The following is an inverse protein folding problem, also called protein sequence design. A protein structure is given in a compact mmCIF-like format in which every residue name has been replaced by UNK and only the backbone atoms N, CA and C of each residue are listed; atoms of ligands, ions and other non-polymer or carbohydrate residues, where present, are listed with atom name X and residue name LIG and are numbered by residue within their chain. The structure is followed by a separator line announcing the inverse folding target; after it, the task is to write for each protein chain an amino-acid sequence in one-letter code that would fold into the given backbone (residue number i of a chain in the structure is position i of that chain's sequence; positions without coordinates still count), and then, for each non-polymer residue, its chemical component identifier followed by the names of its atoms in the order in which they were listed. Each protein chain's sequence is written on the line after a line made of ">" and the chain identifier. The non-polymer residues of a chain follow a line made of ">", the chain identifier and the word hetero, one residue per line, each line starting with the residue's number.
data_IF_135737691370
#
_entry.id   IF_135737691370
#
_cell.length_a   1.000
_cell.length_b   1.000
_cell.length_c   1.000
_cell.angle_alpha   90.00
_cell.angle_beta   90.00
_cell.angle_gamma   90.00
#
_symmetry.space_group_name_H-M   'P 1'
#
loop_
_entity.id
_entity.type
_entity.pdbx_description
1 polymer ?
#
# COMPACT_ATOMS: atom_id res chain seq x y z
N UNK A 1 28.67 -3.19 3.30
CA UNK A 1 27.95 -4.27 3.23
C UNK A 1 26.34 -3.60 1.93
N UNK A 2 26.31 -4.48 1.56
CA UNK A 2 25.00 -4.35 0.46
C UNK A 2 24.12 -3.60 1.25
N UNK A 3 23.72 -3.83 2.41
CA UNK A 3 22.47 -2.79 3.19
C UNK A 3 23.24 -1.63 3.42
N UNK A 4 24.76 -1.05 3.27
CA UNK A 4 25.13 0.22 3.31
C UNK A 4 24.34 1.16 2.07
N UNK A 5 24.75 0.74 1.25
CA UNK A 5 24.41 0.86 -0.51
C UNK A 5 23.05 1.36 -0.60
N UNK A 6 22.36 0.41 0.32
CA UNK A 6 20.72 0.53 0.50
C UNK A 6 20.33 2.07 0.80
N UNK A 7 21.01 2.06 1.82
CA UNK A 7 20.49 3.24 2.53
C UNK A 7 21.25 4.65 3.05
N UNK A 8 22.53 4.50 2.26
CA UNK A 8 23.37 5.58 2.00
C UNK A 8 23.60 6.22 0.47
N UNK A 9 22.71 5.28 -0.35
CA UNK A 9 22.53 6.02 -1.72
C UNK A 9 21.18 6.42 -1.66
N UNK A 10 21.20 7.66 -2.24
CA UNK A 10 19.62 8.37 -2.20
C UNK A 10 18.52 7.58 -3.40
N UNK A 11 19.18 6.84 -4.43
CA UNK A 11 18.56 5.65 -5.54
C UNK A 11 17.89 4.55 -4.54
N UNK A 12 18.55 4.47 -2.88
CA UNK A 12 18.19 3.04 -2.40
C UNK A 12 16.87 3.14 -1.41
N UNK A 13 17.38 4.60 -1.10
CA UNK A 13 16.28 5.25 -0.12
C UNK A 13 14.86 5.50 -1.05
N UNK A 14 15.10 6.40 -2.00
CA UNK A 14 14.09 6.54 -3.28
C UNK A 14 12.92 5.29 -3.80
N UNK A 15 13.72 4.36 -3.60
CA UNK A 15 13.43 3.27 -3.77
C UNK A 15 12.21 2.53 -2.80
N UNK A 16 13.16 1.91 -1.28
CA UNK A 16 12.24 1.83 -0.35
C UNK A 16 10.81 2.57 -0.40
N UNK A 17 11.03 4.13 -0.33
CA UNK A 17 10.44 5.07 -0.13
C UNK A 17 8.83 5.20 -1.23
N UNK A 18 9.25 4.79 -2.46
CA UNK A 18 8.36 4.02 -3.11
C UNK A 18 7.36 2.27 -3.13
N UNK A 19 8.22 2.03 -2.65
CA UNK A 19 7.51 0.32 -2.45
C UNK A 19 6.45 0.15 -0.92
N UNK A 20 7.29 1.23 0.03
CA UNK A 20 6.44 1.21 1.10
C UNK A 20 5.29 2.15 0.50
N UNK A 21 5.15 2.87 -0.21
CA UNK A 21 4.34 4.03 -0.61
C UNK A 21 3.02 3.13 -1.44
N UNK A 22 3.65 2.14 -2.25
CA UNK A 22 2.43 1.11 -3.08
C UNK A 22 2.49 0.07 -2.22
N UNK A 23 2.74 -0.10 -1.36
CA UNK A 23 2.39 -1.52 -0.25
C UNK A 23 1.03 -0.31 0.54
N UNK A 24 1.68 0.69 1.29
CA UNK A 24 0.66 1.26 1.78
C UNK A 24 -0.73 1.93 1.03
N UNK A 25 -0.60 1.93 -0.30
CA UNK A 25 -1.92 1.91 -0.87
C UNK A 25 -2.64 1.05 -1.10
N UNK A 26 -1.70 -0.19 -1.63
CA UNK A 26 -2.04 -1.03 -2.21
C UNK A 26 -3.34 -1.71 -0.54
N UNK A 27 -2.93 -1.60 0.34
CA UNK A 27 -3.79 -2.16 1.79
C UNK A 27 -4.94 -1.04 2.10
N UNK A 28 -4.60 0.66 1.92
CA UNK A 28 -5.77 1.19 1.98
C UNK A 28 -6.86 1.30 0.61
N UNK A 29 -6.74 0.75 -0.12
CA UNK A 29 -7.63 0.45 -1.39
C UNK A 29 -8.07 -0.76 -1.16
N UNK A 30 -7.32 -2.03 -0.74
CA UNK A 30 -8.44 -3.19 -0.28
C UNK A 30 -9.10 -2.74 1.16
N UNK A 31 -9.22 -2.08 1.91
CA UNK A 31 -9.95 -1.25 3.14
C UNK A 31 -10.90 -0.54 2.91
N UNK A 32 -10.83 0.58 1.94
CA UNK A 32 -11.35 1.15 0.97
C UNK A 32 -12.63 0.58 0.42
N UNK A 33 -12.59 -0.46 -0.77
CA UNK A 33 -12.90 -1.32 -1.60
C UNK A 33 -13.99 -2.71 -0.76
N UNK A 34 -13.35 -2.94 0.63
CA UNK A 34 -14.31 -3.97 1.16
C UNK A 34 -15.18 -3.08 2.28
N UNK A 35 -15.12 -2.21 2.35
CA UNK A 35 -16.05 -1.33 3.19
C UNK A 35 -16.60 -0.81 2.50
N UNK A 36 -17.20 -0.63 1.13
CA UNK A 36 -18.08 -0.20 0.30
C UNK A 36 -18.49 -1.62 -0.13
N UNK A 37 -18.16 -2.59 -0.55
CA UNK A 37 -18.36 -3.50 -1.19
C UNK A 37 -19.69 -4.54 -0.02
N UNK A 38 -19.15 -4.26 1.20
CA UNK A 38 -20.12 -4.24 2.15
C UNK A 38 -20.79 -3.91 2.23
N UNK A 39 -20.91 -2.36 2.09
CA UNK A 39 -22.19 -1.18 2.03
C UNK A 39 -23.31 -2.22 1.03
N UNK A 40 -22.17 -2.10 0.14
CA UNK A 40 -23.44 -2.79 -1.12
C UNK A 40 -24.22 -4.06 -0.97
N UNK A 41 -23.54 -4.90 -0.92
CA UNK A 41 -24.01 -6.37 0.02
C UNK A 41 -25.21 -5.74 0.75
N UNK A 42 -25.12 -5.21 1.58
CA UNK A 42 -26.00 -4.90 3.28
C UNK A 42 -27.07 -4.08 2.58
N UNK A 43 -26.87 -3.71 1.08
CA UNK A 43 -28.77 -2.66 0.02
C UNK A 43 -29.06 -3.90 -0.56
N UNK A 44 -28.19 -4.68 -1.06
CA UNK A 44 -28.68 -5.72 -1.98
C UNK A 44 -29.74 -6.78 -1.27
N UNK A 45 -29.41 -6.96 -0.08
CA UNK A 45 -29.97 -8.26 0.35
C UNK A 45 -31.45 -7.13 1.15
N UNK A 46 -31.78 -6.06 1.17
CA UNK A 46 -33.20 -5.66 1.14
C UNK A 46 -33.74 -5.50 0.01
#
# INVERSE_FOLDING_TARGET
>A
MAWDLLFSSDYGLFSLFVILFVVGMAFWFSSFFSKKIREDEARAGK
#
